data_IF_828740941378
#
_entry.id   IF_828740941378
#
_cell.length_a   1.000
_cell.length_b   1.000
_cell.length_c   1.000
_cell.angle_alpha   90.00
_cell.angle_beta   90.00
_cell.angle_gamma   90.00
#
_symmetry.space_group_name_H-M   'P 1'
#
loop_
_entity.id
_entity.type
_entity.pdbx_description
1 polymer ?
#
# COMPACT_ATOMS: atom_id res chain seq x y z
N UNK A 1 92.32 20.59 -27.99
CA UNK A 1 92.87 19.51 -28.63
C UNK A 1 91.61 18.53 -28.33
N UNK A 2 91.44 17.76 -29.22
CA UNK A 2 91.00 16.49 -29.61
C UNK A 2 90.02 16.63 -28.77
N UNK A 3 89.01 15.60 -29.49
CA UNK A 3 88.54 15.00 -30.74
C UNK A 3 86.92 14.25 -29.60
N UNK A 4 85.59 14.04 -30.20
CA UNK A 4 85.04 12.95 -30.94
C UNK A 4 84.82 11.92 -30.10
N UNK A 5 83.99 11.58 -29.85
CA UNK A 5 82.67 10.20 -30.39
C UNK A 5 81.56 10.43 -30.13
N UNK A 6 80.63 10.38 -31.54
CA UNK A 6 79.06 9.83 -31.75
C UNK A 6 79.15 8.45 -31.58
N UNK A 7 78.37 8.08 -30.59
CA UNK A 7 77.52 6.91 -31.59
C UNK A 7 75.81 6.50 -30.41
N UNK A 8 75.45 6.94 -32.44
CA UNK A 8 74.12 6.38 -32.35
C UNK A 8 73.54 5.24 -31.50
N UNK A 9 72.44 5.54 -30.59
CA UNK A 9 71.66 4.40 -29.86
C UNK A 9 70.29 4.58 -30.07
N UNK A 10 69.59 3.69 -30.97
CA UNK A 10 68.22 3.68 -31.01
C UNK A 10 67.25 3.60 -30.04
N UNK A 11 66.25 4.78 -30.31
CA UNK A 11 65.11 4.72 -30.46
C UNK A 11 63.93 3.51 -29.93
N UNK A 12 63.52 3.47 -28.77
CA UNK A 12 62.29 2.18 -28.34
C UNK A 12 61.14 3.19 -27.87
N UNK A 13 60.16 3.99 -28.89
CA UNK A 13 59.23 3.97 -28.56
C UNK A 13 58.02 3.39 -28.39
N UNK A 14 57.78 3.51 -26.66
CA UNK A 14 56.86 2.51 -26.05
C UNK A 14 55.47 3.51 -25.78
N UNK A 15 54.98 3.59 -27.18
CA UNK A 15 53.61 3.55 -27.57
C UNK A 15 52.65 3.44 -25.86
N UNK A 16 52.72 3.90 -24.90
CA UNK A 16 51.19 3.03 -24.06
C UNK A 16 50.22 3.58 -24.34
N UNK A 17 49.86 2.58 -25.22
CA UNK A 17 48.03 2.76 -24.81
C UNK A 17 47.66 2.80 -24.11
N UNK A 18 46.98 4.14 -23.76
CA UNK A 18 45.90 4.14 -22.73
C UNK A 18 44.56 3.66 -23.32
N UNK A 19 43.89 2.36 -22.86
CA UNK A 19 42.71 1.65 -22.48
C UNK A 19 41.84 2.89 -21.83
N UNK A 20 41.24 3.46 -22.61
CA UNK A 20 40.07 4.81 -21.56
C UNK A 20 39.46 3.96 -20.99
N UNK A 21 39.31 3.46 -20.31
CA UNK A 21 38.39 3.46 -19.41
C UNK A 21 37.36 4.23 -19.68
N UNK A 22 36.33 3.64 -20.88
CA UNK A 22 35.04 4.25 -21.20
C UNK A 22 34.21 3.87 -19.80
N UNK A 23 34.06 5.15 -18.98
CA UNK A 23 32.65 5.59 -18.05
C UNK A 23 31.53 4.69 -18.59
N UNK A 24 31.28 3.52 -18.70
CA UNK A 24 29.75 3.48 -18.73
C UNK A 24 28.82 5.29 -18.25
N UNK A 25 27.96 5.70 -19.43
CA UNK A 25 27.19 6.70 -18.60
C UNK A 25 26.16 5.63 -18.05
N UNK A 26 25.83 5.76 -17.21
CA UNK A 26 24.86 5.27 -16.23
C UNK A 26 23.59 5.61 -16.77
N UNK A 27 22.99 4.81 -17.62
CA UNK A 27 21.38 5.35 -18.02
C UNK A 27 21.10 5.46 -16.54
N UNK A 28 20.40 6.58 -16.50
CA UNK A 28 19.48 6.41 -15.22
C UNK A 28 18.23 5.88 -15.88
N UNK A 29 18.24 4.38 -15.86
CA UNK A 29 16.79 4.04 -16.24
C UNK A 29 15.72 5.31 -15.17
N UNK A 30 15.05 5.89 -15.91
CA UNK A 30 13.76 6.30 -15.05
C UNK A 30 13.47 5.09 -14.27
N UNK A 31 13.21 5.09 -12.98
CA UNK A 31 12.66 4.70 -11.82
C UNK A 31 10.96 4.41 -12.80
N UNK A 32 10.95 3.44 -13.39
CA UNK A 32 9.25 3.11 -13.75
C UNK A 32 8.71 2.70 -11.96
N UNK A 33 8.32 3.80 -12.59
CA UNK A 33 7.56 3.72 -10.51
C UNK A 33 6.06 2.91 -10.67
N UNK A 34 6.78 1.48 -10.91
CA UNK A 34 5.65 0.23 -10.36
C UNK A 34 4.74 0.82 -10.49
N UNK A 35 3.45 -0.02 -10.09
CA UNK A 35 1.94 0.28 -10.73
C UNK A 35 1.77 1.13 -9.00
N UNK A 36 1.18 1.83 -9.30
CA UNK A 36 0.90 2.64 -8.15
C UNK A 36 -0.03 1.72 -7.12
N UNK A 37 0.24 1.81 -5.64
CA UNK A 37 -0.42 0.88 -4.87
C UNK A 37 -1.65 1.00 -5.15
N UNK A 38 -2.47 -0.33 -4.84
CA UNK A 38 -4.13 -0.33 -4.92
C UNK A 38 -4.73 0.33 -3.58
N UNK A 39 -3.73 0.15 -2.46
CA UNK A 39 -4.12 0.52 -1.26
C UNK A 39 -3.18 1.34 -0.66
N UNK A 40 -4.01 2.46 0.21
CA UNK A 40 -3.13 3.41 1.18
C UNK A 40 -3.48 3.25 1.87
N UNK A 41 -2.16 3.65 3.36
CA UNK A 41 -2.81 3.57 4.85
C UNK A 41 -2.53 4.66 5.34
N UNK A 42 -3.17 5.51 6.11
CA UNK A 42 -2.94 6.57 6.73
C UNK A 42 -3.71 6.67 8.48
N UNK A 43 -2.68 6.84 9.46
CA UNK A 43 -3.33 6.61 10.52
C UNK A 43 -4.18 7.65 11.22
N UNK A 44 -5.28 7.35 11.47
CA UNK A 44 -6.50 7.91 12.32
C UNK A 44 -7.37 8.17 10.84
N UNK A 45 -6.98 7.59 9.75
CA UNK A 45 -8.21 8.00 8.40
C UNK A 45 -8.51 6.70 7.64
N UNK A 46 -7.60 5.41 8.30
CA UNK A 46 -7.77 4.06 8.04
C UNK A 46 -7.02 3.82 6.47
N UNK A 47 -8.01 2.97 6.02
CA UNK A 47 -7.39 2.77 4.42
C UNK A 47 -7.99 3.27 3.41
N UNK A 48 -7.39 3.10 2.39
CA UNK A 48 -7.99 4.03 1.07
C UNK A 48 -7.51 3.10 -0.04
N UNK A 49 -8.91 2.54 -1.12
CA UNK A 49 -8.38 2.20 -2.11
C UNK A 49 -8.65 2.65 -3.14
N UNK A 50 -7.93 2.83 -4.47
CA UNK A 50 -8.08 2.95 -5.71
C UNK A 50 -9.35 2.91 -6.50
N UNK A 51 -10.14 3.39 -7.18
CA UNK A 51 -10.99 3.14 -8.03
C UNK A 51 -11.53 1.49 -8.70
N UNK A 52 -9.89 0.82 -9.24
CA UNK A 52 -10.33 0.01 -9.47
C UNK A 52 -10.18 -1.22 -8.29
N UNK A 53 -9.44 -1.25 -7.30
CA UNK A 53 -9.49 -2.23 -6.35
C UNK A 53 -10.58 -1.85 -5.35
N UNK A 54 -11.61 -0.76 -5.00
CA UNK A 54 -13.12 -0.93 -4.90
C UNK A 54 -13.84 -1.68 -5.67
N UNK A 55 -13.75 -1.27 -7.00
CA UNK A 55 -14.32 -2.48 -7.86
C UNK A 55 -14.17 -3.87 -7.99
N UNK A 56 -12.83 -4.26 -7.47
CA UNK A 56 -12.76 -5.75 -7.74
C UNK A 56 -12.70 -6.23 -6.46
N UNK A 57 -12.80 -5.42 -5.31
CA UNK A 57 -13.36 -5.82 -3.80
C UNK A 57 -14.81 -5.19 -3.77
N UNK A 58 -15.60 -5.15 -4.52
CA UNK A 58 -17.10 -4.81 -4.65
C UNK A 58 -17.78 -4.63 -3.37
N UNK A 59 -16.33 -3.90 -2.93
CA UNK A 59 -17.33 -2.32 -1.67
C UNK A 59 -18.76 -1.97 -1.93
N UNK A 60 -19.34 -2.00 -1.16
CA UNK A 60 -20.58 -1.81 -0.95
C UNK A 60 -20.92 -1.43 0.43
N UNK A 61 -21.28 0.47 0.80
CA UNK A 61 -21.44 0.78 1.63
C UNK A 61 -23.27 0.70 2.13
N UNK A 62 -23.31 1.07 2.92
CA UNK A 62 -24.95 1.14 3.99
C UNK A 62 -25.14 2.31 4.77
N UNK A 63 -26.09 3.24 4.87
CA UNK A 63 -26.07 4.16 5.99
C UNK A 63 -26.57 3.23 7.51
N UNK A 64 -26.00 3.31 8.48
CA UNK A 64 -26.31 3.06 9.95
C UNK A 64 -28.24 3.35 10.86
N UNK A 65 -28.44 2.45 10.80
CA UNK A 65 -30.36 2.98 10.95
C UNK A 65 -30.22 2.65 12.46
N UNK A 66 -30.96 3.92 12.92
CA UNK A 66 -31.29 4.06 14.71
C UNK A 66 -32.25 2.67 14.62
N UNK A 67 -32.16 1.99 16.29
CA UNK A 67 -33.39 1.09 16.68
C UNK A 67 -33.13 1.30 17.75
N UNK A 68 -33.76 2.14 18.71
CA UNK A 68 -33.78 2.76 19.49
C UNK A 68 -32.46 3.37 20.13
N UNK A 69 -31.86 2.35 21.15
CA UNK A 69 -30.95 2.86 22.14
C UNK A 69 -29.59 2.11 21.31
N UNK A 70 -29.83 1.66 20.07
CA UNK A 70 -28.43 1.02 19.67
C UNK A 70 -28.98 1.18 17.89
N UNK A 71 -27.63 1.23 17.30
CA UNK A 71 -27.94 1.07 15.58
C UNK A 71 -27.93 -0.21 15.35
N UNK A 72 -28.25 -0.54 13.88
CA UNK A 72 -28.22 -1.51 13.07
C UNK A 72 -27.65 -1.60 11.82
N UNK A 73 -26.94 -2.53 11.44
CA UNK A 73 -26.21 -2.58 10.34
C UNK A 73 -26.15 -4.03 10.00
N UNK A 74 -26.03 -4.47 8.79
CA UNK A 74 -26.06 -5.68 7.98
C UNK A 74 -24.92 -6.48 8.81
N UNK A 75 -25.18 -7.55 9.15
CA UNK A 75 -24.46 -8.47 9.58
C UNK A 75 -23.31 -8.90 8.92
N UNK A 76 -22.97 -8.87 7.90
CA UNK A 76 -21.80 -8.50 6.81
C UNK A 76 -21.09 -7.58 7.04
N UNK A 77 -21.50 -6.31 7.65
CA UNK A 77 -20.28 -5.58 7.72
C UNK A 77 -19.56 -5.41 9.28
N UNK A 78 -19.65 -6.84 10.01
CA UNK A 78 -19.24 -6.79 11.28
C UNK A 78 -18.54 -7.62 10.99
N UNK A 79 -16.76 -7.25 11.09
CA UNK A 79 -15.17 -8.00 11.30
C UNK A 79 -15.54 -7.92 13.28
N UNK A 80 -15.12 -9.44 12.95
CA UNK A 80 -14.59 -10.19 14.67
C UNK A 80 -13.40 -10.75 14.08
N UNK A 81 -12.72 -10.47 15.70
CA UNK A 81 -11.18 -10.64 15.47
C UNK A 81 -10.83 -10.79 17.33
N UNK A 82 -10.14 -11.37 17.37
CA UNK A 82 -9.31 -11.91 18.82
C UNK A 82 -8.71 -10.57 19.54
N UNK A 83 -8.70 -9.57 19.02
CA UNK A 83 -8.79 -8.07 19.43
C UNK A 83 -10.63 -6.77 19.90
N UNK A 84 -11.49 -8.26 19.08
CA UNK A 84 -12.86 -7.38 19.30
C UNK A 84 -13.45 -7.23 18.16
N UNK A 85 -14.45 -6.82 18.09
CA UNK A 85 -15.61 -6.35 17.14
C UNK A 85 -15.30 -4.89 16.46
N UNK A 86 -15.17 -4.66 15.07
CA UNK A 86 -15.12 -3.85 14.31
C UNK A 86 -16.08 -3.57 13.42
N UNK A 87 -16.13 -2.41 12.90
CA UNK A 87 -16.71 -1.51 11.53
C UNK A 87 -15.84 -1.34 10.62
N UNK A 88 -16.50 -1.03 9.09
CA UNK A 88 -15.15 -0.10 8.48
C UNK A 88 -16.47 1.03 8.32
N UNK A 89 -15.54 2.40 9.01
CA UNK A 89 -16.71 3.60 8.34
C UNK A 89 -16.38 4.24 7.79
N UNK A 90 -16.86 4.94 6.85
CA UNK A 90 -16.35 5.69 5.45
C UNK A 90 -16.22 7.40 6.24
N UNK A 91 -14.82 7.39 5.87
CA UNK A 91 -14.09 8.57 6.22
C UNK A 91 -14.20 9.73 4.69
N UNK A 92 -14.86 10.35 4.07
CA UNK A 92 -14.09 10.26 3.28
C UNK A 92 -14.09 9.61 2.22
N UNK A 93 -12.93 9.92 1.22
CA UNK A 93 -12.33 8.36 0.24
C UNK A 93 -11.77 7.56 1.68
N UNK A 94 -11.30 7.10 2.30
CA UNK A 94 -10.99 6.37 3.66
C UNK A 94 -12.03 5.90 4.25
N UNK A 95 -11.75 4.66 4.38
CA UNK A 95 -12.16 3.35 5.37
C UNK A 95 -11.84 3.28 6.82
N UNK A 96 -12.49 3.98 7.58
CA UNK A 96 -11.96 3.94 9.40
C UNK A 96 -12.12 2.35 10.14
N UNK A 97 -11.24 1.29 10.08
CA UNK A 97 -11.76 0.60 11.05
C UNK A 97 -12.17 0.81 12.50
N UNK A 98 -12.92 0.91 13.20
CA UNK A 98 -13.82 1.63 14.14
C UNK A 98 -14.16 0.69 15.46
N UNK A 99 -13.83 0.10 16.43
CA UNK A 99 -14.26 -0.50 17.43
C UNK A 99 -15.42 -0.31 17.61
N UNK A 100 -16.57 -1.69 17.93
CA UNK A 100 -17.72 -1.56 18.41
C UNK A 100 -18.22 -2.35 19.70
N UNK A 101 -19.36 -1.93 20.32
CA UNK A 101 -19.44 -2.51 21.21
C UNK A 101 -21.09 -3.68 20.53
N UNK A 102 -20.88 -4.82 20.54
CA UNK A 102 -21.99 -5.34 19.74
C UNK A 102 -23.08 -5.51 21.30
N UNK A 103 -24.39 -5.58 20.60
CA UNK A 103 -25.72 -5.51 21.45
C UNK A 103 -25.96 -7.30 21.35
N UNK A 104 -26.56 -7.18 20.13
CA UNK A 104 -26.45 -8.80 19.58
C UNK A 104 -26.43 -8.89 18.03
N UNK A 105 -26.52 -10.33 17.75
CA UNK A 105 -26.29 -10.53 16.04
C UNK A 105 -27.54 -11.06 15.65
N UNK A 106 -28.18 -10.90 15.00
CA UNK A 106 -29.31 -11.92 14.49
C UNK A 106 -28.74 -12.27 13.07
N UNK A 107 -29.70 -12.58 12.40
CA UNK A 107 -29.60 -13.62 11.08
C UNK A 107 -28.94 -12.58 10.06
N UNK A 108 -29.59 -11.47 10.03
CA UNK A 108 -29.51 -10.49 8.97
C UNK A 108 -28.84 -9.29 9.31
N UNK A 109 -29.00 -8.66 10.43
CA UNK A 109 -28.26 -7.50 11.13
C UNK A 109 -27.93 -7.88 12.53
N UNK A 110 -26.99 -7.32 13.00
CA UNK A 110 -26.50 -6.56 14.06
C UNK A 110 -26.87 -5.44 15.01
N UNK A 111 -26.92 -5.53 15.77
CA UNK A 111 -27.34 -4.05 17.19
C UNK A 111 -25.57 -3.87 17.28
N UNK A 112 -25.99 -2.84 17.39
CA UNK A 112 -24.58 -1.75 17.76
C UNK A 112 -25.11 -0.96 18.71
N UNK A 113 -23.76 -1.08 20.06
CA UNK A 113 -24.70 -0.44 21.61
C UNK A 113 -23.34 0.75 21.29
N UNK A 114 -22.19 1.05 20.89
CA UNK A 114 -20.97 1.57 21.01
C UNK A 114 -20.53 1.44 19.81
N UNK A 115 -19.86 3.19 19.20
CA UNK A 115 -18.59 2.86 18.55
C UNK A 115 -19.34 3.22 17.06
N UNK A 116 -20.15 2.93 16.90
CA UNK A 116 -21.20 3.65 15.96
C UNK A 116 -22.47 4.67 15.86
N UNK A 117 -22.89 5.59 14.86
CA UNK A 117 -23.88 6.69 15.59
C UNK A 117 -24.79 6.67 14.16
N UNK A 118 -25.93 6.76 14.36
CA UNK A 118 -27.18 7.31 13.73
C UNK A 118 -26.31 7.67 12.04
N UNK A 119 -26.64 7.42 11.01
CA UNK A 119 -26.48 8.26 9.96
C UNK A 119 -24.92 7.97 9.71
N UNK A 120 -24.11 7.01 10.01
CA UNK A 120 -22.70 6.52 9.99
C UNK A 120 -23.02 5.34 8.81
N UNK A 121 -22.02 5.77 7.80
CA UNK A 121 -21.90 4.98 6.76
C UNK A 121 -21.04 3.70 6.62
N UNK A 122 -21.40 2.59 6.30
CA UNK A 122 -19.98 1.86 7.18
C UNK A 122 -20.07 0.49 5.96
N UNK A 123 -19.13 -0.26 5.62
CA UNK A 123 -18.99 -1.23 4.52
C UNK A 123 -19.81 -2.57 4.84
N UNK A 124 -20.75 -3.04 4.21
CA UNK A 124 -21.67 -4.21 4.45
C UNK A 124 -21.42 -5.01 3.28
N UNK A 125 -20.37 -5.40 2.49
CA UNK A 125 -19.68 -5.94 1.83
C UNK A 125 -18.47 -5.63 1.22
N UNK A 126 -17.69 -6.74 1.04
CA UNK A 126 -16.76 -6.53 0.82
C UNK A 126 -15.49 -6.29 1.97
N UNK A 127 -16.17 -6.15 3.29
CA UNK A 127 -14.79 -6.53 4.28
C UNK A 127 -13.57 -7.12 4.38
N UNK A 128 -14.08 -7.89 4.38
CA UNK A 128 -12.86 -9.02 3.93
C UNK A 128 -11.57 -9.09 3.33
N UNK A 129 -11.74 -8.21 1.97
CA UNK A 129 -10.91 -6.98 0.75
C UNK A 129 -10.18 -6.35 1.20
N UNK A 130 -10.90 -5.47 1.86
CA UNK A 130 -10.58 -4.25 3.23
C UNK A 130 -10.02 -4.54 3.77
N UNK A 131 -9.83 -5.55 4.45
CA UNK A 131 -8.79 -6.21 5.70
C UNK A 131 -7.79 -6.19 5.05
N UNK A 132 -7.36 -7.18 4.27
CA UNK A 132 -6.68 -7.76 3.43
C UNK A 132 -5.56 -6.30 2.57
N UNK A 133 -6.45 -5.41 2.37
CA UNK A 133 -5.58 -4.19 2.03
C UNK A 133 -4.82 -3.57 3.11
N UNK A 134 -6.08 -3.26 3.92
CA UNK A 134 -5.02 -2.52 5.02
C UNK A 134 -3.87 -2.87 5.67
N UNK A 135 -3.94 -4.38 5.27
CA UNK A 135 -2.53 -5.20 6.04
C UNK A 135 -1.43 -4.66 5.11
N UNK A 136 -1.95 -5.03 3.94
CA UNK A 136 -0.95 -5.06 2.94
C UNK A 136 -0.35 -3.17 2.80
N UNK A 137 -1.56 -2.44 3.23
CA UNK A 137 -0.79 -0.94 2.75
C UNK A 137 -0.11 -1.06 4.18
N UNK A 138 -0.08 -1.04 5.52
CA UNK A 138 0.33 -1.30 6.75
C UNK A 138 2.02 -1.88 6.39
N UNK A 139 1.70 -2.79 5.91
CA UNK A 139 3.28 -3.65 5.33
C UNK A 139 3.77 -2.99 4.45
N UNK A 140 3.72 -1.82 3.89
CA UNK A 140 4.83 -0.95 3.13
C UNK A 140 4.10 -1.12 1.44
N UNK A 141 3.01 -1.98 1.28
CA UNK A 141 2.52 -2.45 0.03
C UNK A 141 3.48 -3.55 -0.83
N UNK A 142 4.43 -4.51 0.22
CA UNK A 142 5.32 -5.33 -0.39
C UNK A 142 4.82 -6.48 -1.02
N UNK A 143 3.65 -6.39 -1.97
CA UNK A 143 3.21 -7.55 -2.73
C UNK A 143 4.87 -8.13 -2.92
N UNK A 144 4.79 -9.39 -3.31
CA UNK A 144 5.71 -10.27 -3.57
C UNK A 144 6.08 -9.86 -5.03
N UNK A 145 7.20 -8.98 -5.21
CA UNK A 145 7.50 -9.21 -6.82
C UNK A 145 8.80 -9.62 -6.99
N UNK A 146 9.31 -10.17 -5.93
CA UNK A 146 10.65 -10.67 -6.49
C UNK A 146 10.43 -12.46 -5.85
N UNK A 147 9.74 -12.63 -7.60
CA UNK A 147 9.74 -14.02 -7.78
C UNK A 147 10.95 -14.35 -8.72
N UNK A 148 12.11 -15.28 -8.76
CA UNK A 148 12.63 -15.48 -9.17
C UNK A 148 12.42 -16.60 -10.19
#
# INVERSE_FOLDING_TARGET
MKQTHLLLGALASIALVHAGCNASSAHEHPHDHGPSPAAEYKAGHGVRLTAPAREFAQLQTVEAAPAGEVVEVPVGSLLRSARGDFVYVENGDWFLRTPVTVASIGDTVVQIREGLYDGDVVVSHGVSSLVLSEIQALNGGVGCADGH
#
